data_IF_776518974098
#
_entry.id   IF_776518974098
#
_cell.length_a   1.000
_cell.length_b   1.000
_cell.length_c   1.000
_cell.angle_alpha   90.00
_cell.angle_beta   90.00
_cell.angle_gamma   90.00
#
_symmetry.space_group_name_H-M   'P 1'
#
loop_
_entity.id
_entity.type
_entity.pdbx_description
1 polymer ?
#
# COMPACT_ATOMS: atom_id res chain seq x y z
N UNK A 1 -17.45 -1.22 27.21
CA UNK A 1 -17.33 -1.20 25.73
C UNK A 1 -16.51 0.14 24.85
N UNK A 2 -15.65 -0.25 24.83
CA UNK A 2 -14.77 1.36 24.23
C UNK A 2 -15.31 1.09 22.76
N UNK A 3 -15.62 2.32 22.43
CA UNK A 3 -15.84 3.16 20.62
C UNK A 3 -14.44 2.81 19.90
N UNK A 4 -14.84 1.84 18.98
CA UNK A 4 -13.79 1.34 18.19
C UNK A 4 -13.55 2.54 17.37
N UNK A 5 -12.12 2.74 16.70
CA UNK A 5 -11.76 3.94 15.86
C UNK A 5 -12.67 3.97 14.62
N UNK A 6 -13.30 4.91 14.46
CA UNK A 6 -14.56 4.81 13.53
C UNK A 6 -13.82 5.39 12.27
N UNK A 7 -13.75 5.17 10.97
CA UNK A 7 -13.11 5.53 9.60
C UNK A 7 -11.49 5.83 9.23
N UNK A 8 -10.76 6.80 10.29
CA UNK A 8 -9.88 7.12 10.03
C UNK A 8 -8.56 6.01 9.73
N UNK A 9 -8.89 5.21 10.39
CA UNK A 9 -7.53 4.17 10.21
C UNK A 9 -7.31 3.64 8.77
N UNK A 10 -8.02 3.43 7.93
CA UNK A 10 -8.00 3.25 6.49
C UNK A 10 -7.02 4.36 5.64
N UNK A 11 -7.35 5.63 6.11
CA UNK A 11 -6.31 6.91 5.40
C UNK A 11 -5.20 6.69 5.37
N UNK A 12 -5.26 6.94 7.19
CA UNK A 12 -3.71 6.68 7.52
C UNK A 12 -2.54 5.80 7.29
N UNK A 13 -2.78 4.05 6.82
CA UNK A 13 -1.90 3.31 6.52
C UNK A 13 -1.49 3.60 5.16
N UNK A 14 -2.44 3.97 4.33
CA UNK A 14 -1.72 4.32 2.72
C UNK A 14 -1.18 5.41 2.59
N UNK A 15 -1.02 6.43 3.92
CA UNK A 15 -0.18 7.80 3.61
C UNK A 15 1.23 6.73 4.07
N UNK A 16 0.72 6.06 5.29
CA UNK A 16 2.23 5.72 5.92
C UNK A 16 3.17 5.06 4.88
N UNK A 17 2.06 3.99 4.14
CA UNK A 17 2.78 3.12 2.89
C UNK A 17 3.52 4.36 2.20
N UNK A 18 3.05 5.73 1.81
CA UNK A 18 3.63 6.22 0.35
C UNK A 18 4.90 7.28 1.24
N UNK A 19 4.76 7.34 2.42
CA UNK A 19 5.91 7.97 3.17
C UNK A 19 6.96 6.84 2.82
N UNK A 20 6.70 5.47 3.15
CA UNK A 20 8.11 4.65 2.86
C UNK A 20 8.54 4.69 1.98
N UNK A 21 7.54 4.37 0.70
CA UNK A 21 7.42 4.47 -0.59
C UNK A 21 8.28 5.58 -1.15
N UNK A 22 8.14 6.97 -0.63
CA UNK A 22 9.22 8.04 -1.50
C UNK A 22 10.37 7.89 -0.53
N UNK A 23 10.91 7.19 0.46
CA UNK A 23 12.36 6.86 1.40
C UNK A 23 12.76 5.76 0.53
N UNK A 24 11.56 4.48 0.40
CA UNK A 24 12.67 3.45 -1.13
C UNK A 24 13.27 3.57 -1.96
N UNK A 25 12.24 4.75 -2.78
CA UNK A 25 12.83 5.01 -3.94
C UNK A 25 13.74 6.16 -4.31
N UNK A 26 13.67 6.85 -2.97
CA UNK A 26 14.92 7.97 -2.37
C UNK A 26 16.14 7.52 -3.98
N UNK A 27 16.27 8.52 -5.23
CA UNK A 27 17.91 8.62 -4.79
C UNK A 27 18.45 9.66 -5.72
N UNK A 28 19.36 10.23 -5.14
CA UNK A 28 19.58 11.68 -5.17
C UNK A 28 20.07 12.04 -6.37
N UNK A 29 20.74 11.14 -7.35
CA UNK A 29 20.95 11.64 -8.70
C UNK A 29 20.14 11.17 -9.68
N UNK A 30 19.37 10.63 -9.82
CA UNK A 30 18.19 10.14 -10.45
C UNK A 30 16.55 11.06 -10.49
N UNK A 31 16.53 12.01 -10.11
CA UNK A 31 14.91 12.30 -9.72
C UNK A 31 13.51 11.76 -10.95
N UNK A 32 13.84 11.88 -11.88
CA UNK A 32 13.00 11.54 -12.99
C UNK A 32 12.56 10.01 -12.65
N UNK A 33 13.62 8.94 -12.22
CA UNK A 33 12.96 7.99 -11.77
C UNK A 33 12.84 7.67 -10.42
N UNK A 34 13.14 8.72 -9.55
CA UNK A 34 12.26 8.45 -7.91
C UNK A 34 10.64 8.73 -8.57
N UNK A 35 10.82 10.04 -9.14
CA UNK A 35 9.29 10.34 -9.11
C UNK A 35 8.36 9.28 -10.11
N UNK A 36 8.96 8.73 -11.12
CA UNK A 36 8.23 7.48 -12.29
C UNK A 36 8.10 6.25 -11.04
N UNK A 37 8.87 6.10 -10.45
CA UNK A 37 8.83 4.66 -9.55
C UNK A 37 7.82 4.97 -8.71
N UNK A 38 7.96 5.82 -8.27
CA UNK A 38 6.49 6.61 -7.00
C UNK A 38 5.32 6.24 -7.39
N UNK A 39 4.97 7.36 -8.85
CA UNK A 39 4.29 7.40 -8.87
C UNK A 39 3.69 5.88 -10.01
N UNK A 40 4.07 5.45 -10.08
CA UNK A 40 4.23 3.56 -10.87
C UNK A 40 3.47 3.15 -9.93
N UNK A 41 4.13 3.18 -8.66
CA UNK A 41 3.38 2.45 -7.25
C UNK A 41 2.67 2.95 -6.54
N UNK A 42 2.24 4.47 -6.74
CA UNK A 42 1.00 4.89 -6.08
C UNK A 42 0.04 4.57 -7.36
N UNK A 43 -0.14 4.37 -8.62
CA UNK A 43 -0.86 3.95 -9.46
C UNK A 43 -1.81 2.82 -8.94
N UNK A 44 -0.76 1.40 -8.41
CA UNK A 44 -1.44 0.18 -8.47
C UNK A 44 -2.65 0.40 -6.93
N UNK A 45 -2.60 1.58 -6.36
CA UNK A 45 -4.42 1.59 -6.05
C UNK A 45 -5.37 1.87 -6.17
N UNK A 46 -5.25 2.61 -7.28
CA UNK A 46 -6.41 2.18 -8.26
C UNK A 46 -7.36 1.00 -8.38
N UNK A 47 -6.58 -0.03 -8.49
CA UNK A 47 -6.99 -1.58 -7.86
C UNK A 47 -7.58 -1.90 -6.27
N UNK A 48 -7.19 -0.76 -5.43
CA UNK A 48 -7.16 -1.17 -3.82
C UNK A 48 -8.41 -2.06 -3.50
N UNK A 49 -9.80 -1.41 -4.50
CA UNK A 49 -11.12 -2.57 -3.74
C UNK A 49 -11.21 -3.32 -4.45
N UNK A 50 -10.66 -4.08 -5.90
CA UNK A 50 -10.79 -4.79 -6.53
C UNK A 50 -9.64 -6.18 -6.89
N UNK A 51 -7.95 -5.73 -6.44
CA UNK A 51 -7.18 -6.87 -6.26
C UNK A 51 -7.64 -8.02 -5.02
N UNK A 52 -7.16 -8.56 -4.99
CA UNK A 52 -7.36 -9.63 -3.64
C UNK A 52 -5.50 -9.74 -3.28
N UNK A 53 -5.44 -9.95 -1.99
CA UNK A 53 -4.28 -10.12 -1.53
C UNK A 53 -3.43 -11.19 -2.24
N UNK A 54 -2.45 -11.00 -3.02
CA UNK A 54 -1.61 -11.74 -3.49
C UNK A 54 -1.11 -13.40 -3.01
N UNK A 55 -1.00 -13.20 -1.59
CA UNK A 55 -1.02 -14.75 -0.75
C UNK A 55 -2.41 -15.44 -0.20
N UNK A 56 -3.24 -14.43 0.73
CA UNK A 56 -4.49 -15.14 1.05
C UNK A 56 -5.37 -15.50 -0.06
N UNK A 57 -5.26 -14.55 -0.83
CA UNK A 57 -6.37 -14.51 -2.30
C UNK A 57 -8.02 -14.12 -1.42
N UNK A 58 -8.04 -13.36 -0.52
CA UNK A 58 -9.08 -12.70 0.44
C UNK A 58 -8.60 -10.89 -0.07
N UNK A 59 -10.47 -10.86 -0.83
CA UNK A 59 -10.27 -8.74 -1.02
C UNK A 59 -9.93 -8.03 0.75
N UNK A 60 -10.60 -8.95 1.83
CA UNK A 60 -10.55 -8.44 2.84
C UNK A 60 -9.83 -9.03 4.27
N UNK A 61 -8.99 -8.62 5.14
CA UNK A 61 -8.70 -8.87 6.77
C UNK A 61 -9.32 -8.00 7.18
N UNK A 62 -10.07 -8.33 8.80
CA UNK A 62 -10.54 -7.27 9.34
C UNK A 62 -11.19 -6.43 8.92
N UNK A 63 -11.60 -6.29 7.98
CA UNK A 63 -12.78 -5.20 7.50
C UNK A 63 -11.59 -4.24 6.72
N UNK A 64 -10.14 -4.58 6.34
CA UNK A 64 -9.37 -3.38 5.43
C UNK A 64 -8.95 -4.71 4.48
N UNK A 65 -8.82 -3.72 2.82
CA UNK A 65 -8.27 -4.28 1.95
C UNK A 65 -6.58 -4.64 2.09
N UNK A 66 -6.25 -5.30 0.97
CA UNK A 66 -4.63 -4.99 1.32
C UNK A 66 -4.53 -4.17 0.36
N UNK A 67 -4.02 -3.33 1.61
CA UNK A 67 -3.29 -1.84 1.37
C UNK A 67 -1.81 -1.78 0.95
N UNK A 68 -1.04 -2.80 1.67
CA UNK A 68 0.45 -2.83 1.40
C UNK A 68 0.82 -3.45 -0.17
N UNK A 69 1.89 -2.57 -1.08
CA UNK A 69 2.17 -2.74 -2.45
C UNK A 69 3.45 -2.98 -2.43
N UNK A 70 3.73 -4.23 -2.66
CA UNK A 70 5.16 -4.45 -2.59
C UNK A 70 6.35 -3.32 -4.28
N UNK A 71 7.65 -2.95 -3.62
CA UNK A 71 7.98 -1.81 -3.99
C UNK A 71 8.76 -2.47 -5.71
N UNK A 72 8.56 -3.62 -5.86
CA UNK A 72 9.10 -4.29 -6.99
C UNK A 72 7.79 -4.97 -7.85
N UNK A 73 7.30 -5.31 -7.34
CA UNK A 73 6.28 -6.43 -8.24
C UNK A 73 4.55 -5.70 -8.05
N UNK A 74 4.16 -4.40 -7.19
CA UNK A 74 3.70 -3.68 -7.43
C UNK A 74 1.73 -4.76 -6.64
N UNK A 75 2.61 -6.02 -6.29
CA UNK A 75 1.33 -6.76 -5.80
C UNK A 75 0.72 -6.33 -4.69
N UNK A 76 -0.75 -6.72 -4.19
CA UNK A 76 -1.76 -6.30 -3.27
C UNK A 76 -0.93 -7.27 -2.22
N UNK A 77 -0.85 -6.74 -0.92
CA UNK A 77 -1.04 -7.48 0.40
C UNK A 77 -1.52 -7.25 1.40
N UNK A 78 -2.46 -7.98 2.27
CA UNK A 78 -2.64 -7.57 3.76
C UNK A 78 -1.24 -7.34 4.48
N UNK A 79 -1.60 -6.46 5.43
CA UNK A 79 -0.14 -6.22 6.73
C UNK A 79 0.55 -7.16 6.55
N UNK A 80 -0.79 -8.21 7.32
CA UNK A 80 -0.10 -9.63 7.96
C UNK A 80 0.32 -10.59 6.62
N UNK A 81 0.31 -10.62 5.93
CA UNK A 81 1.13 -11.35 4.31
C UNK A 81 1.86 -10.53 3.62
N UNK A 82 2.73 -9.99 3.95
CA UNK A 82 3.82 -9.28 3.94
C UNK A 82 4.97 -10.24 3.75
N UNK A 83 5.04 -11.42 4.40
CA UNK A 83 6.68 -12.19 5.06
C UNK A 83 6.28 -13.58 4.39
#
# INVERSE_FOLDING_TARGET
MKPGPCGADRQHKVTDHATTALLHYQLPQMPDVVVRSFMTWLRSYIKLFQAPCQRCGKFLQDGLPPTWRDFRTLEAFHDTCRQ
#
